data_IF_748396184854
#
_entry.id   IF_748396184854
#
_cell.length_a   1.000
_cell.length_b   1.000
_cell.length_c   1.000
_cell.angle_alpha   90.00
_cell.angle_beta   90.00
_cell.angle_gamma   90.00
#
_symmetry.space_group_name_H-M   'P 1'
#
loop_
_entity.id
_entity.type
_entity.pdbx_description
1 polymer ?
#
# COMPACT_ATOMS: atom_id res chain seq x y z
N UNK A 1 -8.28 -7.93 6.98
CA UNK A 1 -7.09 -7.76 6.84
C UNK A 1 -6.11 -7.64 5.89
N UNK A 2 -5.55 -6.89 5.59
CA UNK A 2 -4.65 -6.10 4.81
C UNK A 2 -3.17 -6.15 5.29
N UNK A 3 -2.17 -6.10 4.55
CA UNK A 3 -0.82 -5.63 4.50
C UNK A 3 -0.63 -3.93 4.56
N UNK A 4 -0.01 -3.48 5.34
CA UNK A 4 0.10 -1.94 5.41
C UNK A 4 1.79 -1.85 4.72
N UNK A 5 2.17 -0.57 3.98
CA UNK A 5 3.09 0.41 3.41
C UNK A 5 2.98 1.28 4.70
N UNK A 6 4.12 1.01 5.24
CA UNK A 6 4.68 2.14 6.43
C UNK A 6 5.69 3.42 5.88
N UNK A 7 6.48 4.25 6.77
CA UNK A 7 7.40 4.48 6.88
C UNK A 7 8.14 4.64 5.97
N UNK A 8 8.79 3.40 6.03
CA UNK A 8 9.90 3.31 5.44
C UNK A 8 10.34 3.10 4.11
N UNK A 9 9.19 3.02 3.61
CA UNK A 9 8.95 3.14 1.77
C UNK A 9 8.83 4.50 1.78
N UNK A 10 8.90 5.74 2.02
CA UNK A 10 8.82 7.00 1.49
C UNK A 10 9.98 7.51 1.25
N UNK A 11 10.05 8.04 0.28
CA UNK A 11 11.31 8.43 -0.14
C UNK A 11 12.23 7.58 -1.22
N UNK A 12 12.15 6.10 -0.97
CA UNK A 12 12.94 4.99 -1.88
C UNK A 12 12.24 4.65 -3.02
N UNK A 13 10.83 4.40 -2.49
CA UNK A 13 9.74 3.50 -3.48
C UNK A 13 10.39 3.13 -4.95
N UNK A 14 11.02 1.94 -4.42
CA UNK A 14 11.32 0.70 -4.84
C UNK A 14 11.13 0.07 -5.68
N UNK A 15 9.90 -0.13 -5.54
CA UNK A 15 8.67 -1.08 -6.33
C UNK A 15 8.76 -2.38 -6.38
N UNK A 16 9.75 -3.48 -6.23
CA UNK A 16 9.93 -4.69 -5.58
C UNK A 16 8.70 -5.28 -5.38
N UNK A 17 7.79 -4.62 -4.63
CA UNK A 17 6.57 -5.14 -3.75
C UNK A 17 5.35 -5.35 -4.83
N UNK A 18 5.53 -4.40 -5.91
CA UNK A 18 4.56 -4.34 -6.99
C UNK A 18 4.86 -6.00 -7.87
N UNK A 19 5.89 -5.90 -8.02
CA UNK A 19 6.30 -7.14 -9.01
C UNK A 19 6.19 -8.68 -8.38
N UNK A 20 5.30 -8.58 -7.08
CA UNK A 20 5.36 -9.39 -6.31
C UNK A 20 4.05 -10.01 -6.17
N UNK A 21 3.50 -9.19 -6.05
CA UNK A 21 1.82 -8.89 -5.44
C UNK A 21 0.94 -9.79 -6.81
N UNK A 22 0.25 -11.07 -6.60
CA UNK A 22 -0.55 -11.92 -7.76
C UNK A 22 -1.80 -10.92 -7.87
N UNK A 23 -2.28 -10.24 -7.26
CA UNK A 23 -3.52 -9.65 -7.56
C UNK A 23 -3.47 -7.96 -7.81
N UNK A 24 -2.12 -7.56 -8.20
CA UNK A 24 -1.72 -5.98 -8.49
C UNK A 24 -2.89 -5.00 -7.33
N UNK A 25 -2.44 -5.19 -5.88
CA UNK A 25 -3.43 -4.77 -4.84
C UNK A 25 -2.15 -3.20 -4.41
N UNK A 26 -1.05 -3.27 -5.02
CA UNK A 26 -0.24 -1.98 -5.20
C UNK A 26 0.42 -1.39 -5.54
N UNK A 27 0.20 -0.11 -5.32
CA UNK A 27 0.14 1.42 -6.50
C UNK A 27 0.27 2.41 -5.51
N UNK A 28 1.16 3.33 -6.67
CA UNK A 28 1.46 4.75 -6.40
C UNK A 28 0.59 5.03 -7.82
N UNK A 29 0.48 7.11 -6.90
CA UNK A 29 0.08 8.24 -7.94
C UNK A 29 1.63 8.81 -8.11
N UNK A 30 1.81 9.76 -9.33
CA UNK A 30 2.22 10.77 -9.48
C UNK A 30 2.43 11.98 -7.98
N UNK A 31 3.02 12.21 -7.60
CA UNK A 31 3.56 13.24 -6.47
C UNK A 31 3.36 12.56 -5.28
N UNK A 32 2.71 11.09 -5.34
CA UNK A 32 2.83 10.67 -4.00
C UNK A 32 4.64 10.00 -3.31
N UNK A 33 4.77 10.33 -1.62
CA UNK A 33 5.74 9.70 -1.59
C UNK A 33 6.11 8.49 -1.56
N UNK A 34 5.23 7.33 -1.34
CA UNK A 34 5.67 6.20 -1.19
C UNK A 34 4.32 5.09 -1.82
N UNK A 35 4.44 3.89 -2.05
CA UNK A 35 3.55 3.02 -2.37
C UNK A 35 2.55 2.21 -1.44
N UNK A 36 0.95 1.83 -1.84
CA UNK A 36 0.49 2.28 -1.39
C UNK A 36 -0.63 0.53 -1.39
N UNK A 37 -1.21 -0.08 -0.60
CA UNK A 37 -1.79 -1.62 -0.71
C UNK A 37 -3.40 -1.01 -0.64
N UNK A 38 -4.34 -1.28 -1.68
CA UNK A 38 -5.66 -1.47 -1.49
C UNK A 38 -6.09 -2.72 -0.81
N UNK A 39 -6.69 -2.76 0.76
CA UNK A 39 -7.22 -3.94 1.50
C UNK A 39 -8.12 -3.98 0.87
N UNK A 40 -8.71 -3.33 0.13
CA UNK A 40 -9.97 -4.59 -0.98
C UNK A 40 -9.65 -6.19 -2.11
N UNK A 41 -8.38 -5.00 -2.29
CA UNK A 41 -7.96 -6.38 -3.53
C UNK A 41 -6.82 -7.34 -2.51
N UNK A 42 -6.07 -6.67 -1.54
CA UNK A 42 -5.09 -7.32 -0.63
C UNK A 42 -5.78 -9.22 -0.11
N UNK A 43 -5.03 -9.87 -0.58
CA UNK A 43 -5.23 -11.37 -0.27
C UNK A 43 -4.60 -12.21 0.94
N UNK A 44 -3.43 -11.08 1.66
CA UNK A 44 -3.46 -11.43 2.88
C UNK A 44 -2.13 -12.51 2.11
N UNK A 45 -1.30 -12.52 1.36
CA UNK A 45 -0.32 -13.26 0.82
C UNK A 45 1.20 -13.63 1.56
N UNK A 46 1.44 -12.31 2.07
CA UNK A 46 2.53 -12.21 2.74
C UNK A 46 3.74 -11.89 1.48
N UNK A 47 3.72 -12.17 0.11
CA UNK A 47 4.90 -12.05 -0.47
C UNK A 47 5.45 -10.89 -1.09
N UNK A 48 4.79 -9.70 -0.45
CA UNK A 48 5.24 -8.06 -0.79
C UNK A 48 6.53 -8.11 0.35
N UNK A 49 6.30 -8.89 1.22
CA UNK A 49 6.99 -8.48 3.02
C UNK A 49 8.54 -9.01 2.00
N UNK A 50 9.00 -10.22 2.10
CA UNK A 50 9.99 -10.33 1.95
C UNK A 50 10.74 -9.72 0.55
N UNK A 51 10.03 -9.52 0.19
CA UNK A 51 10.37 -8.41 -1.63
C UNK A 51 11.13 -7.05 -1.26
N UNK A 52 10.53 -6.37 0.04
CA UNK A 52 10.59 -5.07 0.41
C UNK A 52 12.30 -4.76 0.72
N UNK A 53 13.28 -4.28 0.38
CA UNK A 53 14.64 -4.12 0.81
C UNK A 53 14.85 -3.20 1.85
N UNK A 54 13.70 -2.55 2.67
CA UNK A 54 13.32 -1.72 3.92
C UNK A 54 12.36 -2.55 4.78
N UNK A 55 11.84 -3.81 4.56
CA UNK A 55 11.30 -4.00 5.08
C UNK A 55 10.27 -3.14 6.18
N UNK A 56 9.30 -2.21 4.75
CA UNK A 56 8.46 -1.20 5.23
C UNK A 56 7.07 -1.76 5.13
N UNK A 57 6.54 -3.38 5.17
CA UNK A 57 5.56 -3.76 4.98
C UNK A 57 4.95 -4.70 6.24
N UNK A 58 3.99 -4.43 6.61
CA UNK A 58 3.46 -5.20 7.87
C UNK A 58 2.32 -5.43 7.48
N UNK A 59 1.70 -6.82 8.68
CA UNK A 59 0.62 -6.90 8.46
C UNK A 59 -0.18 -6.10 9.79
N UNK A 60 -1.61 -5.51 9.22
CA UNK A 60 -2.54 -4.48 9.72
C UNK A 60 -2.10 -4.88 11.13
N UNK A 61 -2.25 -5.62 12.12
CA UNK A 61 -2.50 -6.25 13.57
C UNK A 61 -0.76 -6.06 13.80
N UNK A 62 0.51 -6.17 13.08
CA UNK A 62 1.77 -5.75 13.67
C UNK A 62 2.62 -4.72 13.13
N UNK A 63 1.21 -3.64 13.05
CA UNK A 63 2.00 -2.57 12.43
C UNK A 63 2.04 -1.38 13.79
N UNK A 64 3.52 -1.00 13.98
CA UNK A 64 4.18 -0.31 14.61
C UNK A 64 3.76 1.19 15.37
N UNK A 65 2.98 1.20 16.98
CA UNK A 65 1.94 1.95 17.05
C UNK A 65 2.35 3.57 16.94
N UNK A 66 4.08 3.87 16.49
CA UNK A 66 3.98 5.16 15.57
C UNK A 66 3.65 5.40 13.78
N UNK A 67 3.17 4.00 13.47
CA UNK A 67 2.79 4.16 11.76
C UNK A 67 1.52 3.64 12.11
N UNK A 68 0.67 3.51 13.17
CA UNK A 68 -0.63 3.18 13.03
C UNK A 68 -1.61 4.07 11.69
N UNK A 69 -1.01 5.58 11.57
CA UNK A 69 -1.48 6.33 10.64
C UNK A 69 -1.79 5.89 9.61
N UNK A 70 -0.20 4.71 9.38
CA UNK A 70 -0.17 4.30 7.57
C UNK A 70 -1.58 3.45 7.20
N UNK A 71 -2.20 2.87 8.01
CA UNK A 71 -3.06 2.01 8.03
C UNK A 71 -4.30 2.95 7.16
N UNK A 72 -4.87 3.95 7.78
CA UNK A 72 -5.59 4.66 7.06
C UNK A 72 -5.10 5.19 5.96
N UNK A 73 -4.17 5.69 5.86
CA UNK A 73 -3.89 5.76 4.71
C UNK A 73 -3.34 5.59 3.50
N UNK A 74 -3.16 4.22 3.69
CA UNK A 74 -3.20 3.28 2.51
C UNK A 74 -4.73 3.11 2.28
N UNK A 75 -5.54 2.65 3.06
CA UNK A 75 -6.98 2.69 2.25
C UNK A 75 -7.66 3.94 1.84
N UNK A 76 -7.12 5.05 2.46
CA UNK A 76 -7.72 6.85 2.08
C UNK A 76 -7.05 6.91 1.03
N UNK A 77 -6.38 6.75 0.44
CA UNK A 77 -5.21 6.59 -1.63
C UNK A 77 -6.51 6.05 -2.29
N UNK A 78 -6.67 4.81 -1.98
CA UNK A 78 -7.67 4.21 -3.05
C UNK A 78 -8.95 4.50 -2.99
N UNK A 79 -9.86 5.12 -1.62
CA UNK A 79 -10.82 6.18 -1.85
C UNK A 79 -11.04 6.92 -2.53
N UNK A 80 -9.49 8.18 -2.56
CA UNK A 80 -9.61 9.18 -3.52
C UNK A 80 -9.76 8.53 -4.70
N UNK A 81 -8.85 7.91 -4.82
CA UNK A 81 -8.76 7.23 -6.50
C UNK A 81 -9.47 6.51 -7.20
N UNK A 82 -10.75 5.43 -6.34
CA UNK A 82 -12.24 5.49 -7.11
C UNK A 82 -13.03 6.04 -6.76
N UNK A 83 -13.16 7.33 -5.97
CA UNK A 83 -13.73 8.90 -6.23
C UNK A 83 -13.51 9.24 -7.60
N UNK A 84 -12.16 9.24 -7.52
CA UNK A 84 -11.64 10.25 -9.08
C UNK A 84 -12.10 9.35 -9.97
N UNK A 85 -11.92 7.99 -10.44
CA UNK A 85 -12.17 6.66 -11.59
C UNK A 85 -13.87 7.02 -11.89
N UNK A 86 -14.61 7.78 -11.10
CA UNK A 86 -16.17 6.97 -10.84
C UNK A 86 -16.63 8.68 -11.53
N UNK A 87 -16.06 9.81 -11.80
CA UNK A 87 -16.02 10.90 -12.30
C UNK A 87 -15.45 11.12 -14.01
N UNK A 88 -14.91 10.17 -14.62
CA UNK A 88 -14.63 10.08 -15.84
C UNK A 88 -15.65 9.08 -16.54
N UNK A 89 -15.94 8.47 -15.63
CA UNK A 89 -17.05 7.26 -16.74
C UNK A 89 -18.24 8.28 -16.42
N UNK A 90 -18.52 9.15 -16.31
CA UNK A 90 -20.17 10.20 -16.13
C UNK A 90 -20.45 10.92 -17.17
#
# INVERSE_FOLDING_TARGET
>A
MAWVITEPCVGHKYAKCVEHCPVNAIQTAEGEPQYYIDPDLCINCGSCDLACPVAAIFPEEAVPEQWLAYIALNREFFARKKGAQRRETA
#
